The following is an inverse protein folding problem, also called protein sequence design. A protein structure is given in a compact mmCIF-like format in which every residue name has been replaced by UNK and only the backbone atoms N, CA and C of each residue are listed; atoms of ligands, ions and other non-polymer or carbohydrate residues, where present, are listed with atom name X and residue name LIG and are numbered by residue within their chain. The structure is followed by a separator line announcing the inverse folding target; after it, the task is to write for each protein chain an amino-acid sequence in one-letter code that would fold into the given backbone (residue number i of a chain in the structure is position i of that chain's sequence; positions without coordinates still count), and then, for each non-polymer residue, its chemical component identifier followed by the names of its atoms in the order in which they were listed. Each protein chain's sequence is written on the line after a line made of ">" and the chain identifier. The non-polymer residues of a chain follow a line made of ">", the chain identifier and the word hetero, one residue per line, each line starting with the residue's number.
data_IF_028040157425
#
_entry.id   IF_028040157425
#
_cell.length_a   1.000
_cell.length_b   1.000
_cell.length_c   1.000
_cell.angle_alpha   90.00
_cell.angle_beta   90.00
_cell.angle_gamma   90.00
#
_symmetry.space_group_name_H-M   'P 1'
#
loop_
_entity.id
_entity.type
_entity.pdbx_description
1 polymer ?
#
# COMPACT_ATOMS: atom_id res chain seq x y z
N UNK A 1 -9.73 -34.32 -18.16
CA UNK A 1 -9.49 -33.29 -18.80
C UNK A 1 -9.39 -31.84 -17.90
N UNK A 2 -8.61 -31.75 -17.56
CA UNK A 2 -8.06 -30.61 -17.26
C UNK A 2 -7.93 -29.39 -18.01
N UNK A 3 -8.67 -28.61 -17.58
CA UNK A 3 -9.21 -26.80 -17.72
C UNK A 3 -7.94 -26.25 -17.54
N UNK A 4 -6.72 -25.92 -18.15
CA UNK A 4 -5.45 -24.91 -17.64
C UNK A 4 -6.71 -23.83 -17.86
N UNK A 5 -7.21 -22.71 -16.96
CA UNK A 5 -7.43 -22.07 -16.89
C UNK A 5 -6.73 -20.69 -16.95
N UNK A 6 -5.92 -20.26 -17.95
CA UNK A 6 -5.21 -19.06 -17.88
C UNK A 6 -5.47 -18.13 -17.62
N UNK A 7 -5.18 -18.29 -16.37
CA UNK A 7 -5.77 -16.90 -15.21
C UNK A 7 -4.48 -15.67 -15.54
N UNK A 8 -4.93 -14.92 -16.34
CA UNK A 8 -3.96 -13.68 -16.82
C UNK A 8 -3.37 -13.04 -15.19
N UNK A 9 -2.38 -13.26 -14.96
CA UNK A 9 -1.50 -12.64 -14.06
C UNK A 9 -2.33 -10.89 -13.78
N UNK A 10 -2.48 -10.59 -12.57
CA UNK A 10 -3.07 -9.49 -12.74
C UNK A 10 -1.73 -8.42 -12.64
N UNK A 11 -1.18 -8.28 -13.40
CA UNK A 11 0.11 -7.24 -13.61
C UNK A 11 -0.71 -5.89 -14.11
N UNK A 12 -1.62 -5.57 -14.41
CA UNK A 12 -2.22 -4.20 -14.45
C UNK A 12 -2.53 -3.92 -12.99
N UNK A 13 -2.80 -4.69 -12.29
CA UNK A 13 -3.37 -4.17 -11.03
C UNK A 13 -2.32 -3.97 -10.11
N UNK A 14 -1.08 -5.14 -10.58
CA UNK A 14 0.00 -4.68 -9.19
C UNK A 14 1.43 -3.18 -10.27
N UNK A 15 1.06 -2.69 -11.09
CA UNK A 15 1.62 -1.23 -11.57
C UNK A 15 0.86 -0.42 -11.09
N UNK A 16 -0.82 -0.41 -10.92
CA UNK A 16 -1.33 0.08 -11.01
C UNK A 16 -1.50 0.64 -9.32
N UNK A 17 -1.11 -0.36 -8.55
CA UNK A 17 -0.87 -0.37 -7.18
C UNK A 17 0.63 -0.15 -6.43
N UNK A 18 1.42 0.03 -8.15
CA UNK A 18 2.88 0.62 -7.19
C UNK A 18 2.80 1.73 -7.76
N UNK A 19 1.95 2.70 -8.48
CA UNK A 19 2.09 3.57 -9.22
C UNK A 19 1.82 4.39 -8.02
N UNK A 20 0.46 4.12 -7.39
CA UNK A 20 -0.13 4.42 -6.20
C UNK A 20 0.55 4.84 -4.77
N UNK A 21 1.02 3.44 -4.73
CA UNK A 21 2.30 3.72 -3.92
C UNK A 21 3.34 4.31 -3.47
N UNK A 22 3.74 4.59 -4.72
CA UNK A 22 5.13 5.32 -5.31
C UNK A 22 4.84 6.94 -5.12
N UNK A 23 3.37 7.36 -5.57
CA UNK A 23 3.18 8.63 -5.24
C UNK A 23 2.63 8.68 -3.52
N UNK A 24 2.31 7.93 -3.38
CA UNK A 24 1.52 8.01 -1.93
C UNK A 24 3.21 8.15 -0.87
N UNK A 25 4.04 7.77 -1.31
CA UNK A 25 5.62 7.74 -0.56
C UNK A 25 5.93 9.38 -1.17
N UNK A 26 6.38 9.62 -2.32
CA UNK A 26 6.24 10.88 -2.62
C UNK A 26 6.08 11.98 -1.91
N UNK A 27 3.83 11.94 -1.93
CA UNK A 27 3.56 12.81 -0.97
C UNK A 27 3.98 13.04 0.32
N UNK A 28 3.89 11.95 0.89
CA UNK A 28 4.58 11.87 2.52
C UNK A 28 5.83 12.59 2.35
N UNK A 29 6.91 12.36 1.66
CA UNK A 29 8.49 12.70 1.80
C UNK A 29 8.26 13.97 1.57
N UNK A 30 8.00 14.47 0.37
CA UNK A 30 7.37 16.20 -0.52
C UNK A 30 7.55 16.52 1.02
N UNK A 31 6.59 16.16 1.66
CA UNK A 31 5.66 16.74 2.75
C UNK A 31 6.32 16.86 4.63
N UNK A 32 7.58 15.65 4.39
CA UNK A 32 8.30 15.83 5.31
C UNK A 32 8.49 16.52 6.61
N UNK A 33 8.41 17.53 6.14
CA UNK A 33 8.51 19.00 7.30
C UNK A 33 7.23 18.98 7.82
N UNK A 34 6.56 19.10 7.23
CA UNK A 34 4.71 19.40 7.80
C UNK A 34 4.53 18.34 8.35
N UNK A 35 4.79 16.74 8.11
CA UNK A 35 4.38 15.69 8.40
C UNK A 35 5.19 15.92 10.14
N UNK A 36 6.54 16.47 10.00
CA UNK A 36 7.27 16.37 11.43
C UNK A 36 6.87 16.73 12.08
N UNK A 37 6.66 18.26 11.84
CA UNK A 37 5.53 19.44 12.93
C UNK A 37 4.08 18.92 13.27
N UNK A 38 3.60 18.26 12.54
CA UNK A 38 2.36 17.41 12.84
C UNK A 38 2.68 16.41 14.03
N UNK A 39 3.43 15.62 13.93
CA UNK A 39 4.35 14.76 14.94
C UNK A 39 4.72 14.93 16.19
N UNK A 40 5.25 16.75 15.82
CA UNK A 40 6.02 16.78 17.59
C UNK A 40 4.84 17.88 17.85
N UNK A 41 4.04 18.32 17.53
CA UNK A 41 2.99 18.86 18.18
C UNK A 41 2.14 18.71 18.89
N UNK A 42 1.80 16.99 19.47
CA UNK A 42 1.36 16.73 20.06
C UNK A 42 -0.03 16.85 20.33
N UNK A 43 -0.87 15.83 21.29
CA UNK A 43 -2.25 16.24 20.95
C UNK A 43 -3.26 14.54 20.47
N UNK A 44 -4.16 14.48 20.58
CA UNK A 44 -4.98 13.73 20.12
C UNK A 44 -5.46 13.44 19.04
N UNK A 45 -6.12 14.57 18.91
CA UNK A 45 -6.88 15.17 17.20
C UNK A 45 -5.45 14.57 15.84
N UNK A 46 -4.11 14.67 16.55
CA UNK A 46 -2.81 15.12 15.80
C UNK A 46 -2.45 13.73 15.41
N UNK A 47 -2.48 12.50 16.97
CA UNK A 47 -2.39 11.79 17.58
C UNK A 47 -3.65 10.21 16.18
N UNK A 48 -4.83 10.82 15.95
CA UNK A 48 -6.09 10.58 14.86
C UNK A 48 -5.29 10.55 13.78
N UNK A 49 -4.97 11.71 13.16
CA UNK A 49 -4.55 12.27 11.94
C UNK A 49 -3.39 10.53 11.49
N UNK A 50 -2.10 10.98 12.50
CA UNK A 50 -0.82 9.80 12.16
C UNK A 50 -1.96 8.34 11.96
N UNK A 51 -2.52 8.10 12.76
CA UNK A 51 -3.22 6.86 12.60
C UNK A 51 -3.86 6.52 11.89
N UNK A 52 -4.46 7.34 10.78
CA UNK A 52 -5.34 7.62 9.86
C UNK A 52 -4.55 7.21 8.86
N UNK A 53 -3.34 8.25 8.08
CA UNK A 53 -2.13 8.00 7.60
C UNK A 53 -1.66 6.74 7.79
N UNK A 54 -0.74 6.28 8.10
CA UNK A 54 -0.23 5.06 8.32
C UNK A 54 -1.31 3.44 8.04
N UNK A 55 -2.69 3.70 8.64
CA UNK A 55 -3.52 2.78 8.25
C UNK A 55 -3.90 2.92 6.70
N UNK A 56 -4.07 4.00 5.96
CA UNK A 56 -4.40 4.53 4.58
C UNK A 56 -3.09 3.89 3.92
N UNK A 57 -1.66 4.04 4.26
CA UNK A 57 -0.56 3.30 3.68
C UNK A 57 -0.57 1.79 3.83
N UNK A 58 -0.92 1.63 4.83
CA UNK A 58 -0.67 -0.20 5.27
C UNK A 58 -2.06 -0.66 4.42
N UNK A 59 -3.15 -0.58 3.81
CA UNK A 59 -4.06 -0.70 2.41
C UNK A 59 -3.89 -0.82 1.63
N UNK A 60 -2.94 0.33 1.49
CA UNK A 60 -2.37 0.47 -0.28
C UNK A 60 -1.00 0.00 -0.64
N UNK A 61 -0.32 0.03 0.08
CA UNK A 61 1.19 -0.89 0.40
C UNK A 61 0.65 -2.59 0.73
N UNK A 62 -1.02 -2.51 1.57
CA UNK A 62 -0.90 -4.03 1.47
C UNK A 62 -1.45 -4.69 0.64
N UNK A 63 -2.58 -4.15 -0.54
CA UNK A 63 -3.15 -4.44 -1.44
C UNK A 63 -1.73 -4.66 -2.90
N UNK A 64 -0.81 -3.62 -2.68
CA UNK A 64 0.27 -3.96 -3.67
C UNK A 64 1.12 -5.13 -3.08
N UNK A 65 1.13 -5.03 -2.04
CA UNK A 65 2.34 -6.17 -1.51
C UNK A 65 1.82 -7.81 -1.86
N UNK A 66 0.32 -8.18 -1.68
CA UNK A 66 -0.56 -9.21 -2.16
C UNK A 66 -0.43 -9.22 -3.61
N UNK A 67 -0.64 -7.96 -4.30
CA UNK A 67 -0.79 -8.26 -5.88
C UNK A 67 0.50 -8.39 -6.61
N UNK A 68 1.63 -8.15 -5.72
CA UNK A 68 3.00 -8.51 -5.93
C UNK A 68 2.98 -9.71 -5.59
N UNK A 69 3.31 -10.44 -4.86
CA UNK A 69 2.91 -11.64 -4.44
C UNK A 69 2.12 -12.67 -5.10
N UNK A 70 0.97 -12.47 -5.88
CA UNK A 70 0.29 -13.07 -6.70
C UNK A 70 1.05 -13.45 -7.42
N UNK A 71 1.96 -11.91 -8.48
CA UNK A 71 2.24 -11.99 -9.75
C UNK A 71 3.57 -12.81 -9.83
N UNK A 72 4.30 -12.91 -9.08
CA UNK A 72 5.38 -13.30 -8.32
C UNK A 72 5.49 -15.13 -8.63
N UNK A 73 3.94 -15.24 -8.11
CA UNK A 73 3.34 -16.78 -7.85
C UNK A 73 3.58 -17.41 -6.60
N UNK A 74 4.54 -16.44 -5.72
CA UNK A 74 4.43 -16.90 -3.71
C UNK A 74 2.88 -17.16 -3.33
N UNK A 75 2.15 -17.59 -3.90
CA UNK A 75 0.40 -17.16 -2.85
C UNK A 75 1.16 -18.01 -1.42
N UNK A 76 0.86 -16.96 -0.74
CA UNK A 76 0.64 -16.89 0.85
C UNK A 76 -0.78 -17.70 0.63
N UNK A 77 -0.34 -18.86 1.74
CA UNK A 77 -1.53 -19.94 2.47
C UNK A 77 -2.80 -18.45 2.42
N UNK A 78 -3.54 -18.76 2.11
CA UNK A 78 -5.01 -17.95 2.55
C UNK A 78 -5.46 -18.40 3.98
N UNK A 79 -5.27 -18.12 4.94
CA UNK A 79 -6.20 -18.43 5.99
C UNK A 79 -7.57 -18.45 5.81
#
# INVERSE_FOLDING_TARGET
>A
MADETKTKKPVGRLIGFAVLSLGLYAVFFLNADMIQKFFSAGGVARAAGITLVAICFSLIHGNFAGTFWDVVGVKGKKQ
#
